data_IF_428002857222
#
_entry.id   IF_428002857222
#
_cell.length_a   1.000
_cell.length_b   1.000
_cell.length_c   1.000
_cell.angle_alpha   90.00
_cell.angle_beta   90.00
_cell.angle_gamma   90.00
#
_symmetry.space_group_name_H-M   'P 1'
#
loop_
_entity.id
_entity.type
_entity.pdbx_description
1 polymer ?
#
# COMPACT_ATOMS: atom_id res chain seq x y z
N UNK A 1 28.81 -29.34 19.95
CA UNK A 1 29.29 -27.91 19.03
C UNK A 1 28.19 -27.15 18.89
N UNK A 2 27.25 -27.06 19.31
CA UNK A 2 25.93 -26.58 19.11
C UNK A 2 24.90 -25.82 20.60
N UNK A 3 25.97 -24.50 21.01
CA UNK A 3 25.52 -23.98 22.32
C UNK A 3 25.88 -22.24 21.97
N UNK A 4 26.21 -22.16 20.92
CA UNK A 4 26.71 -20.55 20.78
C UNK A 4 25.79 -19.91 19.84
N UNK A 5 24.92 -20.20 19.31
CA UNK A 5 24.22 -19.78 17.58
C UNK A 5 22.69 -19.12 18.27
N UNK A 6 22.86 -18.44 19.40
CA UNK A 6 21.55 -18.22 19.89
C UNK A 6 21.57 -17.28 20.60
N UNK A 7 22.52 -16.31 20.51
CA UNK A 7 22.48 -14.52 21.39
C UNK A 7 22.74 -13.51 19.89
N UNK A 8 21.75 -13.72 18.80
CA UNK A 8 21.73 -12.09 18.30
C UNK A 8 20.49 -11.92 17.47
N UNK A 9 19.35 -12.23 18.19
CA UNK A 9 18.21 -11.37 17.88
C UNK A 9 18.44 -10.35 18.74
N UNK A 10 18.93 -9.36 17.94
CA UNK A 10 18.89 -7.86 18.48
C UNK A 10 17.13 -7.63 18.58
N UNK A 11 17.31 -7.02 19.74
CA UNK A 11 16.06 -6.63 19.99
C UNK A 11 16.44 -5.08 19.80
N UNK A 12 15.49 -4.52 18.69
CA UNK A 12 15.01 -3.52 18.16
C UNK A 12 14.48 -2.58 19.55
N UNK A 13 15.13 -1.93 19.93
CA UNK A 13 14.18 -0.69 20.91
C UNK A 13 13.76 0.13 19.79
N UNK A 14 12.48 0.06 19.98
CA UNK A 14 11.90 1.16 19.39
C UNK A 14 11.42 2.37 20.43
N UNK A 15 12.65 2.76 20.58
CA UNK A 15 12.39 4.31 21.43
C UNK A 15 11.27 5.40 20.99
N UNK A 16 10.13 4.86 22.22
CA UNK A 16 9.01 6.02 21.85
C UNK A 16 9.32 7.21 21.81
N UNK A 17 8.97 7.68 20.94
CA UNK A 17 9.55 9.20 20.72
C UNK A 17 8.41 10.04 22.06
N UNK A 18 8.36 11.08 22.75
CA UNK A 18 7.20 11.60 23.43
C UNK A 18 6.53 11.83 22.66
N UNK A 19 5.30 11.83 23.02
CA UNK A 19 3.67 12.59 22.06
C UNK A 19 3.85 13.91 22.28
N UNK A 20 3.92 14.98 21.18
CA UNK A 20 4.25 16.06 21.10
C UNK A 20 2.77 16.73 21.54
N UNK A 21 3.02 17.51 22.73
CA UNK A 21 2.41 18.37 23.52
C UNK A 21 1.36 18.73 22.10
N UNK A 22 -0.15 18.50 22.11
CA UNK A 22 -1.35 18.83 21.10
C UNK A 22 -1.24 20.33 21.79
N UNK A 23 -1.50 21.05 20.61
CA UNK A 23 -2.02 22.74 20.84
C UNK A 23 -3.52 22.50 21.39
N UNK A 24 -3.72 22.94 22.28
CA UNK A 24 -5.24 22.81 22.70
C UNK A 24 -6.15 23.30 21.60
N UNK A 25 -5.77 24.23 20.91
CA UNK A 25 -6.59 24.81 19.66
C UNK A 25 -6.45 23.90 18.36
N UNK A 26 -6.03 22.47 18.57
CA UNK A 26 -5.69 21.83 17.38
C UNK A 26 -6.95 20.88 17.86
N UNK A 27 -8.62 20.60 17.16
CA UNK A 27 -9.03 20.03 17.92
C UNK A 27 -9.41 18.50 17.10
N UNK A 28 -8.14 18.49 16.79
CA UNK A 28 -7.79 16.84 15.87
C UNK A 28 -8.19 15.86 17.19
N UNK A 29 -9.11 14.98 17.32
CA UNK A 29 -9.36 14.16 18.36
C UNK A 29 -8.13 12.69 17.61
N UNK A 30 -7.56 12.00 18.97
CA UNK A 30 -6.73 11.59 18.71
C UNK A 30 -7.21 10.32 17.59
N UNK A 31 -5.95 10.18 16.46
CA UNK A 31 -6.24 9.11 15.70
C UNK A 31 -6.44 7.91 16.13
N UNK A 32 -7.08 7.10 16.85
CA UNK A 32 -7.25 5.55 17.53
C UNK A 32 -6.78 4.87 15.96
N UNK A 33 -7.29 5.06 15.00
CA UNK A 33 -7.09 3.77 13.94
C UNK A 33 -7.03 4.72 12.45
N UNK A 34 -5.50 4.21 11.82
CA UNK A 34 -4.89 5.02 10.59
C UNK A 34 -5.86 4.90 9.35
N UNK A 35 -6.88 4.14 9.45
CA UNK A 35 -8.00 3.81 8.45
C UNK A 35 -9.25 5.17 8.43
N UNK A 36 -8.88 5.82 9.42
CA UNK A 36 -9.99 6.83 9.72
C UNK A 36 -9.54 7.82 10.00
N UNK A 37 -8.23 7.85 9.63
CA UNK A 37 -7.64 9.03 9.79
C UNK A 37 -7.93 10.56 8.82
N UNK A 38 -8.76 10.47 7.83
CA UNK A 38 -8.75 11.53 6.90
C UNK A 38 -10.00 11.59 7.74
N UNK A 39 -10.83 10.99 7.66
CA UNK A 39 -12.09 11.39 8.56
C UNK A 39 -12.26 12.68 9.34
N UNK A 40 -11.31 11.83 10.49
CA UNK A 40 -11.03 12.69 11.48
C UNK A 40 -10.24 13.84 11.95
N UNK A 41 -9.72 14.23 10.73
CA UNK A 41 -8.92 15.25 10.64
C UNK A 41 -9.22 16.64 11.12
N UNK A 42 -10.12 16.96 10.84
CA UNK A 42 -10.79 18.04 11.41
C UNK A 42 -11.79 17.91 12.75
N UNK A 43 -11.46 16.50 12.93
CA UNK A 43 -11.92 16.12 14.70
C UNK A 43 -13.76 15.39 14.52
N UNK A 44 -14.06 15.27 15.44
CA UNK A 44 -15.03 14.07 15.51
C UNK A 44 -16.37 14.54 15.22
N UNK A 45 -16.26 16.43 14.84
CA UNK A 45 -17.77 16.78 14.39
C UNK A 45 -17.44 17.19 12.28
N UNK A 46 -16.12 16.94 12.26
CA UNK A 46 -15.94 17.70 10.98
C UNK A 46 -15.19 19.05 10.92
N UNK A 47 -15.64 19.40 9.88
CA UNK A 47 -14.68 20.62 9.62
C UNK A 47 -15.77 22.09 10.18
N UNK A 48 -15.20 21.86 11.67
CA UNK A 48 -16.22 23.54 11.88
C UNK A 48 -16.10 24.91 11.64
N UNK A 49 -16.95 25.90 10.94
CA UNK A 49 -16.45 27.00 11.01
C UNK A 49 -17.35 27.78 11.63
N UNK A 50 -16.80 28.40 12.57
CA UNK A 50 -17.29 29.53 13.31
C UNK A 50 -18.35 30.57 12.10
N UNK A 51 -19.38 31.04 13.10
CA UNK A 51 -19.83 32.20 12.82
C UNK A 51 -21.06 33.03 13.79
N UNK A 52 -21.25 34.57 13.56
CA UNK A 52 -21.65 35.46 14.37
C UNK A 52 -23.26 35.64 14.05
N UNK A 53 -23.54 35.39 12.37
CA UNK A 53 -24.83 35.26 12.37
C UNK A 53 -25.89 34.60 12.68
N UNK A 54 -26.73 35.34 13.31
CA UNK A 54 -27.84 34.85 13.84
C UNK A 54 -29.22 35.24 13.22
N UNK A 55 -29.44 34.01 12.41
CA UNK A 55 -30.62 33.72 11.48
C UNK A 55 -31.97 33.51 12.63
N UNK A 56 -32.97 34.39 12.55
CA UNK A 56 -34.25 33.79 13.79
C UNK A 56 -34.39 32.18 12.93
N UNK A 57 -34.63 31.15 14.41
CA UNK A 57 -35.56 30.36 14.42
C UNK A 57 -34.30 29.27 13.95
N UNK A 58 -32.75 29.73 13.73
CA UNK A 58 -31.79 28.45 12.96
C UNK A 58 -31.32 28.06 14.34
N UNK A 59 -30.52 26.81 13.87
CA UNK A 59 -29.34 26.46 14.80
C UNK A 59 -27.85 27.62 14.12
N UNK A 60 -27.04 27.11 14.83
CA UNK A 60 -25.38 27.79 14.46
C UNK A 60 -25.29 27.29 13.32
N UNK A 61 -24.73 27.96 12.81
CA UNK A 61 -24.25 27.97 11.50
C UNK A 61 -23.02 27.06 11.35
N UNK A 62 -22.24 26.62 12.23
CA UNK A 62 -21.47 25.81 12.60
C UNK A 62 -21.84 24.48 12.37
N UNK A 63 -22.86 24.18 12.54
CA UNK A 63 -23.67 22.87 12.11
C UNK A 63 -24.05 22.46 11.25
N UNK A 64 -24.35 23.64 10.17
CA UNK A 64 -24.76 23.34 8.60
C UNK A 64 -23.73 23.18 7.96
N UNK A 65 -22.00 23.72 8.06
CA UNK A 65 -21.07 23.09 7.22
C UNK A 65 -20.62 21.74 6.95
N UNK A 66 -21.09 21.14 7.88
CA UNK A 66 -20.46 19.91 8.55
C UNK A 66 -21.00 18.81 7.79
N UNK A 67 -22.00 18.57 7.12
CA UNK A 67 -22.59 17.05 6.79
C UNK A 67 -22.10 16.45 5.02
N UNK A 68 -22.04 17.82 4.25
CA UNK A 68 -21.97 16.74 3.12
C UNK A 68 -20.07 16.45 2.92
N UNK A 69 -19.56 17.24 4.08
CA UNK A 69 -17.99 17.09 3.93
C UNK A 69 -17.47 15.27 4.04
N UNK A 70 -17.91 14.90 5.15
CA UNK A 70 -17.44 13.55 5.65
C UNK A 70 -17.74 12.84 4.80
N UNK A 71 -18.79 12.34 3.87
CA UNK A 71 -19.63 11.85 2.53
C UNK A 71 -18.36 11.47 1.83
N UNK A 72 -17.86 12.56 1.59
CA UNK A 72 -16.38 12.83 0.23
C UNK A 72 -15.38 12.20 1.20
N UNK A 73 -14.67 12.39 2.10
CA UNK A 73 -13.40 12.10 2.80
C UNK A 73 -13.14 10.57 3.11
N UNK A 74 -14.37 9.78 3.23
CA UNK A 74 -14.77 8.66 3.74
C UNK A 74 -14.37 8.00 2.21
N UNK A 75 -15.00 8.26 1.04
CA UNK A 75 -14.67 7.58 -0.64
C UNK A 75 -13.22 7.93 -0.65
N UNK A 76 -12.36 9.19 -0.14
CA UNK A 76 -11.09 9.44 -0.26
C UNK A 76 -10.59 8.45 0.35
N UNK A 77 -10.86 7.95 1.55
CA UNK A 77 -9.88 7.34 2.32
C UNK A 77 -9.67 6.29 1.45
N UNK A 78 -11.30 5.32 1.26
CA UNK A 78 -11.19 4.03 0.43
C UNK A 78 -10.88 3.75 -0.05
N UNK A 79 -10.47 4.80 -0.95
CA UNK A 79 -9.87 4.73 -2.53
C UNK A 79 -8.60 5.07 -2.26
N UNK A 80 -7.55 5.28 -1.16
CA UNK A 80 -6.67 5.40 -1.13
C UNK A 80 -6.03 4.20 0.03
N UNK A 81 -6.65 3.96 1.03
CA UNK A 81 -5.98 2.90 1.91
C UNK A 81 -6.24 1.59 1.48
N UNK A 82 -7.61 1.29 0.42
CA UNK A 82 -7.54 0.09 -0.55
C UNK A 82 -6.19 -0.49 -1.02
N UNK A 83 -5.52 0.64 -1.55
CA UNK A 83 -4.37 0.38 -2.45
C UNK A 83 -3.04 0.71 -1.41
N UNK A 84 -3.45 1.07 -0.63
CA UNK A 84 -1.78 1.37 0.21
C UNK A 84 -1.70 0.03 0.83
N UNK A 85 -2.54 -0.90 1.19
CA UNK A 85 -2.34 -2.03 1.91
C UNK A 85 -1.67 -3.20 0.93
N UNK A 86 -1.92 -3.04 -0.14
CA UNK A 86 -1.78 -4.17 -1.37
C UNK A 86 -0.02 -4.13 -1.86
N UNK A 87 0.61 -3.59 -1.26
CA UNK A 87 2.27 -3.76 -1.69
C UNK A 87 2.54 -5.02 -1.53
N UNK A 88 3.54 -5.01 -2.72
CA UNK A 88 4.08 -6.24 -4.01
C UNK A 88 5.22 -6.99 -2.43
N UNK A 89 5.15 -8.29 -2.44
CA UNK A 89 6.12 -8.94 -1.40
C UNK A 89 6.77 -9.57 -2.37
N UNK A 90 7.88 -9.53 -1.94
CA UNK A 90 9.17 -10.24 -2.21
C UNK A 90 9.29 -11.73 -2.67
N UNK A 91 9.36 -12.45 -3.96
CA UNK A 91 9.35 -13.63 -3.99
C UNK A 91 9.74 -14.69 -2.87
N UNK A 92 8.85 -15.65 -1.98
CA UNK A 92 9.48 -16.04 -1.27
C UNK A 92 10.67 -17.85 -2.11
N UNK A 93 10.30 -17.72 -3.25
CA UNK A 93 11.58 -18.76 -3.97
C UNK A 93 13.03 -18.74 -3.74
N UNK A 94 13.58 -19.74 -3.75
CA UNK A 94 14.65 -19.55 -3.44
C UNK A 94 15.55 -19.74 -4.57
N UNK A 95 16.88 -18.55 -3.62
CA UNK A 95 17.60 -18.64 -5.25
C UNK A 95 18.65 -19.30 -5.16
N UNK A 96 18.50 -21.01 -4.38
CA UNK A 96 19.49 -22.46 -4.98
C UNK A 96 18.23 -23.08 -4.93
N UNK A 97 18.29 -24.05 -6.13
CA UNK A 97 17.11 -24.68 -6.23
C UNK A 97 17.98 -26.19 -6.80
N UNK A 98 17.52 -27.34 -6.07
CA UNK A 98 18.11 -28.47 -6.50
C UNK A 98 17.63 -29.31 -7.18
N UNK A 99 18.17 -30.50 -7.60
CA UNK A 99 17.49 -32.08 -8.07
C UNK A 99 18.46 -32.98 -7.51
N UNK A 100 17.89 -33.89 -7.40
CA UNK A 100 18.42 -35.30 -6.94
C UNK A 100 18.85 -35.97 -8.06
N UNK A 101 19.92 -36.16 -8.52
CA UNK A 101 20.31 -36.52 -9.52
C UNK A 101 20.46 -38.11 -9.07
N UNK A 102 19.20 -39.36 -9.45
CA UNK A 102 19.09 -40.57 -9.71
C UNK A 102 20.39 -41.71 -9.56
N UNK A 103 20.94 -41.38 -10.82
CA UNK A 103 22.34 -42.09 -10.73
C UNK A 103 23.65 -42.12 -10.17
N UNK A 104 23.75 -40.48 -9.48
CA UNK A 104 24.84 -40.43 -8.19
C UNK A 104 24.12 -40.69 -7.13
N UNK A 105 23.07 -39.73 -6.78
CA UNK A 105 22.19 -39.99 -5.57
C UNK A 105 22.79 -38.86 -4.98
N UNK A 106 23.22 -37.56 -5.80
CA UNK A 106 23.75 -36.29 -5.18
C UNK A 106 22.64 -35.40 -5.50
N UNK A 107 22.30 -34.66 -4.87
CA UNK A 107 21.94 -32.87 -5.42
C UNK A 107 22.75 -32.02 -6.38
N UNK A 108 22.31 -31.93 -7.34
CA UNK A 108 22.68 -30.83 -8.54
C UNK A 108 21.74 -29.94 -8.33
N UNK A 109 22.53 -28.62 -8.39
CA UNK A 109 21.99 -26.92 -8.57
C UNK A 109 21.25 -27.02 -9.83
N UNK A 110 19.84 -26.47 -9.93
CA UNK A 110 19.44 -26.70 -11.20
C UNK A 110 19.82 -25.74 -12.38
N UNK A 111 20.19 -24.72 -11.76
CA UNK A 111 20.68 -23.16 -12.51
C UNK A 111 21.79 -22.68 -11.74
N UNK A 112 22.63 -21.62 -13.11
CA UNK A 112 23.78 -20.77 -12.84
C UNK A 112 23.43 -20.10 -11.68
N UNK A 113 21.70 -19.18 -12.45
CA UNK A 113 21.49 -18.04 -11.88
C UNK A 113 20.70 -17.98 -10.22
N UNK A 114 20.89 -17.35 -9.34
CA UNK A 114 20.01 -17.44 -8.17
C UNK A 114 18.53 -16.71 -8.75
N UNK A 115 18.02 -16.76 -9.72
CA UNK A 115 16.70 -15.98 -9.92
C UNK A 115 16.66 -14.65 -9.64
N UNK A 116 15.00 -14.78 -9.80
CA UNK A 116 14.05 -13.39 -9.25
C UNK A 116 14.08 -13.19 -8.18
N UNK A 117 13.59 -11.97 -8.08
CA UNK A 117 13.79 -11.12 -6.88
C UNK A 117 12.04 -11.02 -6.05
N UNK A 118 11.29 -10.46 -7.17
CA UNK A 118 10.08 -10.26 -7.29
C UNK A 118 8.35 -11.31 -7.44
N UNK A 119 9.60 -11.64 -8.82
CA UNK A 119 9.02 -12.78 -9.64
C UNK A 119 9.18 -14.20 -8.99
N UNK A 120 8.88 -15.60 -10.12
CA UNK A 120 8.70 -16.49 -9.61
C UNK A 120 9.44 -17.31 -10.95
N UNK A 121 10.48 -18.29 -10.77
CA UNK A 121 10.67 -19.30 -11.20
C UNK A 121 9.97 -20.95 -11.46
N UNK A 122 9.97 -21.30 -12.51
CA UNK A 122 8.92 -23.18 -12.37
C UNK A 122 9.64 -24.04 -11.28
N UNK A 123 11.01 -24.18 -10.96
CA UNK A 123 11.75 -24.49 -10.20
C UNK A 123 11.39 -24.67 -8.68
N UNK A 124 11.68 -25.88 -7.69
CA UNK A 124 11.37 -25.73 -6.54
C UNK A 124 12.71 -26.00 -5.92
N UNK A 125 12.42 -25.71 -4.64
CA UNK A 125 13.79 -25.76 -3.56
C UNK A 125 14.29 -27.32 -3.66
N UNK A 126 13.87 -27.97 -4.11
CA UNK A 126 13.99 -29.40 -4.30
C UNK A 126 13.95 -30.82 -3.00
N UNK A 127 13.97 -31.80 -2.96
CA UNK A 127 13.33 -32.49 -1.79
C UNK A 127 14.22 -32.34 -0.48
N UNK A 128 13.28 -32.33 0.32
CA UNK A 128 14.19 -32.49 1.85
C UNK A 128 14.75 -30.42 2.02
N UNK A 129 14.74 -29.78 1.09
CA UNK A 129 15.45 -28.60 1.33
C UNK A 129 14.53 -28.06 1.94
N UNK A 130 15.17 -26.63 2.98
CA UNK A 130 14.70 -25.71 3.32
C UNK A 130 15.29 -24.30 2.87
N UNK A 131 14.63 -23.53 2.82
CA UNK A 131 15.10 -22.08 2.57
C UNK A 131 14.42 -21.32 3.42
N UNK A 132 15.26 -20.25 4.18
CA UNK A 132 15.32 -19.25 4.90
C UNK A 132 15.46 -17.93 4.06
N UNK A 133 14.07 -16.80 4.46
CA UNK A 133 14.87 -16.00 3.53
C UNK A 133 14.00 -14.50 4.36
N UNK A 134 14.50 -13.11 3.93
CA UNK A 134 14.14 -12.34 4.63
C UNK A 134 14.71 -10.59 3.89
N UNK A 135 13.21 -10.21 3.76
CA UNK A 135 13.72 -8.51 3.10
C UNK A 135 13.38 -7.46 3.90
N UNK A 136 13.72 -6.36 3.47
CA UNK A 136 12.84 -5.21 3.86
C UNK A 136 12.90 -4.72 2.69
N UNK A 137 11.63 -3.61 2.66
CA UNK A 137 11.25 -2.71 1.60
C UNK A 137 10.67 -1.55 2.57
N UNK A 138 10.76 0.25 1.65
CA UNK A 138 9.77 0.84 2.34
C UNK A 138 9.76 1.69 0.88
N UNK A 139 8.02 1.52 1.16
CA UNK A 139 7.46 2.90 0.34
C UNK A 139 6.85 3.95 0.83
N UNK A 140 7.11 4.77 -0.10
CA UNK A 140 6.97 6.30 -0.02
C UNK A 140 6.20 7.12 -0.76
N UNK A 141 4.63 6.72 -0.52
CA UNK A 141 4.17 7.18 -1.74
C UNK A 141 3.95 8.79 -2.21
N UNK A 142 3.90 8.77 -3.65
CA UNK A 142 4.15 10.48 -3.95
C UNK A 142 2.81 10.73 -4.85
N UNK A 143 1.93 9.79 -5.81
CA UNK A 143 1.22 10.33 -5.99
C UNK A 143 -0.04 9.19 -5.63
N UNK A 144 -1.41 9.72 -6.21
CA UNK A 144 -2.74 8.73 -6.60
C UNK A 144 -2.82 9.27 -8.37
N UNK A 145 -3.23 8.32 -8.80
CA UNK A 145 -3.50 8.50 -9.81
C UNK A 145 -2.97 9.69 -10.57
N UNK A 146 -1.62 9.78 -10.45
CA UNK A 146 -0.97 10.72 -10.85
C UNK A 146 -1.09 12.39 -10.47
N UNK A 147 -1.83 12.30 -9.62
CA UNK A 147 -2.30 13.44 -8.91
C UNK A 147 -0.89 13.29 -7.61
N UNK A 148 -0.17 14.95 -6.77
CA UNK A 148 0.83 14.91 -6.41
C UNK A 148 0.16 14.60 -4.97
N UNK A 149 0.40 13.83 -3.85
CA UNK A 149 -0.03 13.37 -2.78
C UNK A 149 0.25 14.66 -1.81
N UNK A 150 0.78 15.86 -1.88
CA UNK A 150 1.30 17.01 -1.50
C UNK A 150 0.17 18.14 -2.06
N UNK A 151 -0.79 17.94 -2.64
CA UNK A 151 -1.74 18.68 -3.61
C UNK A 151 -2.81 18.64 -3.74
N UNK A 152 -3.66 17.56 -3.30
CA UNK A 152 -4.96 17.34 -3.17
C UNK A 152 -5.82 18.48 -2.63
N UNK A 153 -6.85 18.65 -3.99
CA UNK A 153 -7.47 19.62 -3.46
C UNK A 153 -8.98 19.01 -2.89
N UNK A 154 -9.71 19.69 -2.73
CA UNK A 154 -10.88 19.27 -1.83
C UNK A 154 -11.68 20.45 -1.85
N UNK A 155 -13.05 20.64 -2.31
CA UNK A 155 -14.05 21.80 -1.62
C UNK A 155 -15.45 21.03 -1.04
N UNK A 156 -15.64 22.30 0.18
CA UNK A 156 -16.95 21.88 0.71
C UNK A 156 -17.63 22.71 1.07
N UNK A 157 -19.15 22.40 0.56
CA UNK A 157 -20.44 23.01 0.57
C UNK A 157 -20.70 23.01 1.82
N UNK A 158 -21.51 24.56 2.06
CA UNK A 158 -22.85 24.17 3.08
C UNK A 158 -23.69 23.36 3.03
N UNK A 159 -24.54 23.16 3.45
CA UNK A 159 -25.95 22.19 3.16
C UNK A 159 -26.66 23.37 3.03
N UNK A 160 -27.81 23.09 2.38
CA UNK A 160 -28.95 24.21 1.71
C UNK A 160 -28.09 25.57 1.30
N UNK A 161 -27.02 25.45 0.51
CA UNK A 161 -26.25 26.72 -0.10
C UNK A 161 -27.34 26.81 -1.01
N UNK A 162 -28.85 26.32 -1.95
CA UNK A 162 -29.36 27.34 -2.40
C UNK A 162 -30.20 27.90 -2.09
N UNK A 163 -30.23 27.95 -1.06
CA UNK A 163 -30.83 29.32 -0.20
C UNK A 163 -30.67 30.26 -0.13
N UNK A 164 -29.50 30.15 -0.92
CA UNK A 164 -28.45 32.00 -1.19
C UNK A 164 -27.68 32.30 -0.02
N UNK A 165 -27.26 33.53 0.07
CA UNK A 165 -26.48 34.49 1.02
C UNK A 165 -25.12 34.19 1.41
N UNK A 166 -24.79 33.67 2.75
CA UNK A 166 -23.32 32.98 3.38
C UNK A 166 -23.36 31.98 3.22
N UNK A 167 -25.03 30.62 3.57
CA UNK A 167 -24.58 29.34 2.43
C UNK A 167 -24.40 29.22 1.15
N UNK A 168 -24.04 29.78 0.36
CA UNK A 168 -23.07 29.89 -0.98
C UNK A 168 -21.50 29.95 -0.80
N UNK A 169 -21.03 30.44 0.57
CA UNK A 169 -19.67 30.25 0.69
C UNK A 169 -19.03 28.80 0.74
N UNK A 170 -17.71 28.67 0.50
CA UNK A 170 -17.06 27.01 0.59
C UNK A 170 -16.30 27.12 0.86
N UNK A 171 -15.99 26.08 1.61
CA UNK A 171 -14.37 26.11 2.13
C UNK A 171 -13.71 24.92 1.09
N UNK A 172 -12.46 25.86 0.54
CA UNK A 172 -11.35 24.70 -0.15
C UNK A 172 -10.31 24.47 0.68
N UNK A 173 -10.11 23.35 0.33
CA UNK A 173 -8.66 22.65 1.06
C UNK A 173 -7.57 22.39 -0.07
N UNK A 174 -6.19 22.44 0.53
CA UNK A 174 -5.10 21.79 -0.36
C UNK A 174 -4.75 21.04 0.98
N UNK A 175 -4.58 19.77 0.51
CA UNK A 175 -3.86 18.76 1.57
C UNK A 175 -2.81 17.88 1.30
N UNK A 176 -1.55 17.80 2.09
CA UNK A 176 -0.73 17.39 1.68
C UNK A 176 -0.53 15.86 3.01
N UNK A 177 -0.17 14.91 1.69
CA UNK A 177 -0.59 13.54 2.65
C UNK A 177 1.12 12.88 2.29
N UNK A 178 1.56 12.71 3.52
CA UNK A 178 2.95 11.83 3.91
C UNK A 178 2.33 10.11 3.88
N UNK A 179 2.16 9.47 3.36
CA UNK A 179 1.91 8.10 3.45
C UNK A 179 3.11 7.55 3.09
N UNK A 180 3.71 6.39 4.06
CA UNK A 180 4.95 5.84 4.06
C UNK A 180 4.67 4.17 4.71
N UNK A 181 5.18 3.26 4.23
CA UNK A 181 4.81 1.61 4.59
C UNK A 181 6.17 1.04 4.51
N UNK A 182 6.62 0.69 5.87
CA UNK A 182 7.84 -0.06 5.61
C UNK A 182 7.39 -1.32 5.92
N UNK A 183 7.89 -2.34 5.25
CA UNK A 183 7.41 -4.13 4.96
C UNK A 183 8.49 -4.91 5.75
N UNK A 184 8.71 -5.57 6.62
CA UNK A 184 9.56 -6.55 7.16
C UNK A 184 9.42 -7.54 6.46
N UNK A 185 9.41 -8.76 5.66
CA UNK A 185 9.20 -9.54 5.21
C UNK A 185 10.17 -11.04 6.02
N UNK A 186 9.69 -11.87 6.47
CA UNK A 186 10.17 -13.48 6.74
C UNK A 186 9.34 -14.31 5.89
N UNK A 187 9.87 -15.09 5.08
CA UNK A 187 10.12 -16.43 4.39
C UNK A 187 10.69 -17.53 4.96
N UNK A 188 9.30 -18.66 4.54
CA UNK A 188 10.23 -20.10 4.68
C UNK A 188 9.65 -20.89 3.60
N UNK A 189 10.43 -21.28 3.22
CA UNK A 189 10.04 -22.35 1.59
C UNK A 189 10.38 -23.79 2.59
N UNK A 190 9.62 -24.42 1.96
CA UNK A 190 9.84 -26.32 2.47
C UNK A 190 9.64 -27.01 1.06
N UNK A 191 10.67 -27.58 0.61
CA UNK A 191 10.84 -28.73 -0.57
C UNK A 191 10.20 -30.38 -0.02
N UNK A 192 8.76 -29.69 0.03
CA UNK A 192 8.25 -31.25 0.24
C UNK A 192 8.89 -32.81 -0.66
N UNK A 193 8.71 -32.51 -2.01
CA UNK A 193 9.94 -33.11 -2.98
C UNK A 193 10.13 -32.43 -4.24
N UNK A 194 10.89 -32.99 -5.07
CA UNK A 194 11.28 -32.13 -6.21
C UNK A 194 10.79 -31.43 -7.14
N UNK A 195 9.66 -31.83 -6.54
CA UNK A 195 7.82 -31.44 -7.56
C UNK A 195 7.02 -30.45 -6.79
N UNK A 196 7.51 -30.49 -5.38
CA UNK A 196 6.19 -29.36 -4.53
C UNK A 196 7.17 -28.79 -3.66
N UNK A 197 6.50 -27.65 -3.56
CA UNK A 197 7.08 -26.63 -2.71
C UNK A 197 5.75 -26.38 -1.72
N UNK A 198 6.11 -26.17 -0.18
CA UNK A 198 5.05 -25.27 0.66
C UNK A 198 6.14 -23.97 1.28
N UNK A 199 5.18 -22.72 1.20
CA UNK A 199 6.57 -21.59 1.59
C UNK A 199 4.85 -20.73 2.40
N UNK A 200 5.75 -20.09 3.56
CA UNK A 200 4.98 -18.57 4.14
C UNK A 200 6.13 -17.50 4.33
N UNK A 201 5.13 -16.63 4.15
CA UNK A 201 5.48 -15.38 4.09
C UNK A 201 4.79 -14.78 5.20
N UNK A 202 5.65 -14.33 6.24
CA UNK A 202 5.01 -13.29 7.42
C UNK A 202 5.32 -12.19 7.26
N UNK A 203 4.52 -11.09 7.31
CA UNK A 203 4.95 -9.92 7.19
C UNK A 203 5.02 -8.59 8.79
N UNK A 204 5.87 -8.24 8.88
CA UNK A 204 5.73 -7.37 9.98
C UNK A 204 5.86 -5.75 9.25
N UNK A 205 4.57 -5.18 9.00
CA UNK A 205 4.04 -3.96 8.53
C UNK A 205 4.16 -2.45 10.08
N UNK A 206 5.05 -1.23 8.99
CA UNK A 206 4.78 -0.43 9.87
C UNK A 206 4.33 0.74 9.03
N UNK A 207 3.18 1.34 9.42
CA UNK A 207 2.89 2.06 8.61
C UNK A 207 2.70 3.71 9.07
N UNK A 208 3.20 4.42 8.71
CA UNK A 208 3.18 6.25 8.96
C UNK A 208 2.13 6.78 8.29
N UNK A 209 1.22 7.67 8.64
CA UNK A 209 0.24 8.73 7.69
C UNK A 209 0.18 9.71 8.33
N UNK A 210 0.68 10.77 7.41
CA UNK A 210 0.63 12.42 8.02
C UNK A 210 -0.33 13.15 7.40
N UNK A 211 -1.06 13.50 7.48
CA UNK A 211 -2.30 14.89 6.55
C UNK A 211 -2.04 16.50 7.29
N UNK A 212 -1.59 17.04 6.52
CA UNK A 212 -1.76 18.44 6.64
C UNK A 212 -2.72 18.94 5.63
N UNK A 213 -3.98 19.98 6.48
CA UNK A 213 -5.19 20.41 5.55
C UNK A 213 -4.74 21.89 5.44
N UNK A 214 -4.93 22.18 4.89
CA UNK A 214 -4.76 24.09 4.56
C UNK A 214 -6.38 24.51 3.98
N UNK A 215 -7.27 24.83 5.18
CA UNK A 215 -8.95 25.38 4.79
C UNK A 215 -8.61 26.88 4.94
N UNK A 216 -9.55 26.99 3.62
CA UNK A 216 -9.68 28.49 3.24
C UNK A 216 -11.32 28.62 3.00
N UNK A 217 -12.07 29.47 3.43
CA UNK A 217 -13.07 30.37 3.43
C UNK A 217 -13.21 30.77 2.05
N UNK A 218 -13.93 30.47 1.36
CA UNK A 218 -14.61 31.81 -0.26
C UNK A 218 -15.89 32.14 0.28
N UNK A 219 -15.52 33.44 0.58
CA UNK A 219 -16.89 34.17 0.67
C UNK A 219 -17.49 34.59 -1.26
N UNK A 220 -18.65 33.67 -0.80
CA UNK A 220 -19.03 33.50 -2.32
C UNK A 220 -20.70 34.40 -2.19
N UNK A 221 -21.04 34.19 -0.99
CA UNK A 221 -22.79 34.69 -1.30
C UNK A 221 -22.87 36.08 -0.29
N UNK A 222 -21.25 36.21 0.80
CA UNK A 222 -21.37 37.33 1.44
C UNK A 222 -20.35 37.72 1.86
N UNK A 223 -20.04 39.38 2.19
CA UNK A 223 -18.53 39.91 2.06
C UNK A 223 -18.52 39.75 3.86
N UNK A 224 -19.52 39.75 4.47
CA UNK A 224 -19.63 39.91 5.76
C UNK A 224 -18.23 39.33 6.62
N UNK A 225 -17.10 39.27 7.41
CA UNK A 225 -16.07 38.23 7.62
C UNK A 225 -17.20 37.23 8.64
N UNK A 226 -17.95 38.11 9.15
CA UNK A 226 -18.79 37.56 10.93
C UNK A 226 -19.79 36.25 10.11
N UNK A 227 -20.10 35.92 8.93
CA UNK A 227 -20.87 35.09 8.78
C UNK A 227 -20.08 33.81 8.75
N UNK A 228 -18.97 33.65 8.40
CA UNK A 228 -17.84 32.30 8.30
C UNK A 228 -16.80 32.60 8.65
N UNK A 229 -16.17 32.09 9.38
CA UNK A 229 -14.81 32.52 9.80
C UNK A 229 -13.95 31.43 10.95
N UNK A 230 -12.71 31.17 11.26
CA UNK A 230 -11.95 30.67 11.65
C UNK A 230 -11.36 30.93 13.01
N UNK A 231 -12.13 30.73 14.65
CA UNK A 231 -11.45 31.63 15.52
C UNK A 231 -9.99 30.85 15.62
N UNK A 232 -8.84 31.77 15.41
CA UNK A 232 -7.01 31.39 15.61
C UNK A 232 -7.40 31.67 17.32
N UNK A 233 -5.76 31.09 18.01
CA UNK A 233 -5.06 30.71 18.69
C UNK A 233 -5.77 31.68 19.89
N UNK A 234 -4.80 33.16 19.43
CA UNK A 234 -5.18 34.24 20.07
C UNK A 234 -6.39 34.84 19.88
N UNK A 235 -7.51 34.41 19.35
CA UNK A 235 -9.07 35.08 19.26
C UNK A 235 -9.29 35.65 18.55
N UNK A 236 -8.40 35.99 17.79
CA UNK A 236 -8.71 36.57 16.32
C UNK A 236 -9.73 35.90 15.37
N UNK A 237 -10.11 36.48 14.36
CA UNK A 237 -11.18 36.12 13.36
C UNK A 237 -10.05 35.61 11.92
N UNK A 238 -10.31 34.86 11.00
CA UNK A 238 -9.69 35.01 9.81
C UNK A 238 -10.71 33.81 9.19
N UNK A 239 -9.95 34.07 7.69
CA UNK A 239 -10.86 33.29 6.82
C UNK A 239 -9.52 31.89 6.11
N UNK A 240 -8.46 31.35 7.08
CA UNK A 240 -7.68 30.22 6.99
C UNK A 240 -7.18 29.55 7.92
N UNK A 241 -7.66 28.17 8.08
CA UNK A 241 -6.73 27.33 9.12
C UNK A 241 -5.89 26.17 8.60
N UNK A 242 -4.85 25.94 9.09
CA UNK A 242 -4.12 24.80 9.31
C UNK A 242 -4.84 23.45 10.23
N UNK A 243 -5.37 22.62 9.80
CA UNK A 243 -5.16 20.92 10.41
C UNK A 243 -4.48 20.24 10.29
N UNK A 244 -3.96 19.15 10.87
CA UNK A 244 -3.33 18.54 11.32
C UNK A 244 -3.20 17.13 11.46
N UNK A 245 -3.36 16.04 10.89
CA UNK A 245 -3.27 14.55 11.60
C UNK A 245 -2.07 13.42 11.68
N UNK A 246 -1.63 13.27 12.14
CA UNK A 246 -0.51 12.08 12.32
C UNK A 246 -1.09 10.45 13.18
N UNK A 247 -0.39 9.54 12.37
CA UNK A 247 -0.32 8.34 13.13
C UNK A 247 0.58 7.50 12.48
N UNK A 248 1.14 6.28 13.45
CA UNK A 248 1.89 5.36 13.20
C UNK A 248 1.97 4.06 13.73
N UNK A 249 1.66 3.10 13.18
CA UNK A 249 1.60 1.75 13.66
C UNK A 249 2.22 0.70 13.19
N UNK A 250 2.26 -0.34 14.10
CA UNK A 250 3.27 -1.14 13.49
C UNK A 250 3.01 -2.81 14.41
N UNK A 251 2.80 -3.46 13.03
CA UNK A 251 2.33 -5.06 13.78
C UNK A 251 2.41 -6.19 12.68
N UNK A 252 2.12 -7.82 13.08
CA UNK A 252 1.93 -8.37 12.11
C UNK A 252 0.77 -8.17 10.68
N UNK A 253 1.64 -8.33 9.75
CA UNK A 253 0.04 -8.30 8.30
C UNK A 253 -0.27 -9.47 8.01
N UNK A 254 -0.66 -9.43 6.69
CA UNK A 254 -0.98 -10.52 6.30
C UNK A 254 -0.59 -11.70 5.99
N UNK A 255 -0.63 -12.71 6.43
CA UNK A 255 0.20 -13.81 6.47
C UNK A 255 0.03 -14.78 5.15
N UNK A 256 0.46 -15.03 4.32
CA UNK A 256 0.19 -15.97 2.84
C UNK A 256 1.05 -17.44 2.98
N UNK A 257 0.27 -18.50 2.59
CA UNK A 257 0.53 -19.48 2.45
C UNK A 257 0.45 -19.72 0.96
N UNK A 258 1.42 -19.97 0.63
CA UNK A 258 2.19 -20.60 -0.98
C UNK A 258 2.09 -22.17 -0.86
N UNK A 259 1.51 -22.90 -2.14
CA UNK A 259 1.64 -23.99 -2.53
C UNK A 259 2.10 -23.94 -3.84
N UNK A 260 3.19 -24.60 -4.25
CA UNK A 260 3.46 -24.71 -6.04
C UNK A 260 4.14 -25.84 -6.41
N UNK A 261 3.46 -26.25 -7.61
CA UNK A 261 3.72 -27.83 -8.03
C UNK A 261 4.80 -27.28 -9.71
N UNK A 262 5.82 -28.13 -9.75
CA UNK A 262 6.38 -27.82 -10.93
C UNK A 262 5.57 -28.77 -11.94
N UNK A 263 5.24 -28.71 -12.81
CA UNK A 263 4.21 -29.57 -14.43
C UNK A 263 5.63 -29.64 -15.21
N UNK A 264 6.52 -29.28 -14.97
CA UNK A 264 7.83 -29.66 -16.15
C UNK A 264 9.08 -29.36 -16.00
N UNK A 265 9.84 -29.99 -15.95
CA UNK A 265 11.46 -29.39 -15.66
C UNK A 265 12.05 -30.17 -16.60
N UNK A 266 12.93 -29.26 -17.24
CA UNK A 266 14.54 -29.82 -18.24
C UNK A 266 13.93 -29.16 -19.63
N UNK A 267 15.15 -28.86 -20.72
CA UNK A 267 15.63 -29.07 -21.88
C UNK A 267 15.08 -27.96 -22.09
N UNK A 268 13.97 -27.83 -22.83
CA UNK A 268 13.10 -26.48 -23.23
C UNK A 268 12.52 -25.50 -22.50
N UNK A 269 12.28 -25.77 -20.95
CA UNK A 269 11.57 -24.70 -20.00
C UNK A 269 11.16 -25.42 -18.91
N UNK A 270 10.56 -24.84 -17.92
CA UNK A 270 9.80 -25.19 -16.89
C UNK A 270 8.31 -24.41 -16.82
N UNK A 271 7.49 -25.20 -16.32
CA UNK A 271 6.26 -24.68 -16.25
C UNK A 271 5.89 -25.28 -14.50
N UNK A 272 5.23 -24.55 -13.72
CA UNK A 272 4.43 -24.84 -12.54
C UNK A 272 3.39 -23.67 -12.56
N UNK A 273 2.62 -24.71 -11.56
CA UNK A 273 1.36 -23.74 -10.84
C UNK A 273 1.40 -24.22 -9.71
N UNK A 274 0.30 -22.79 -8.90
CA UNK A 274 0.31 -23.00 -7.36
C UNK A 274 -0.41 -21.79 -6.81
N UNK A 275 -0.93 -22.13 -5.89
CA UNK A 275 -1.73 -21.14 -4.86
C UNK A 275 -1.15 -20.30 -3.84
N UNK A 276 -1.61 -19.10 -3.54
CA UNK A 276 -1.80 -18.43 -2.71
C UNK A 276 -2.71 -18.09 -1.64
N UNK A 277 -2.69 -18.51 -0.43
CA UNK A 277 -3.44 -17.94 0.50
C UNK A 277 -3.37 -16.63 1.48
N UNK A 278 -3.93 -15.65 1.48
CA UNK A 278 -3.64 -14.66 2.03
C UNK A 278 -4.99 -14.93 3.04
N UNK A 279 -4.23 -14.81 4.68
CA UNK A 279 -4.96 -14.72 5.56
C UNK A 279 -4.83 -13.57 6.52
N UNK A 280 -5.70 -13.24 6.84
CA UNK A 280 -6.24 -11.45 7.13
C UNK A 280 -6.21 -11.41 8.63
N UNK A 281 -4.61 -11.32 8.93
CA UNK A 281 -4.14 -11.64 10.37
C UNK A 281 -3.72 -10.30 10.62
N UNK A 282 -3.34 -9.30 9.82
CA UNK A 282 -3.33 -7.80 10.00
C UNK A 282 -4.41 -7.26 10.66
N UNK A 283 -4.03 -6.25 11.46
CA UNK A 283 -5.19 -5.22 11.80
C UNK A 283 -5.41 -4.58 10.70
N UNK A 284 -6.55 -4.29 10.29
CA UNK A 284 -6.87 -3.58 8.77
C UNK A 284 -7.23 -2.08 9.25
N UNK A 285 -8.00 -1.54 10.38
CA UNK A 285 -8.00 -0.95 11.00
C UNK A 285 -6.90 0.26 10.80
N UNK A 286 -5.94 0.05 11.16
CA UNK A 286 -4.26 0.42 11.17
C UNK A 286 -3.62 0.20 10.01
N UNK A 287 -4.02 -0.45 8.78
CA UNK A 287 -3.74 -0.92 7.34
C UNK A 287 -2.49 -1.55 7.57
N UNK A 288 -2.74 -2.70 8.91
CA UNK A 288 -1.38 -3.34 8.70
C UNK A 288 -1.41 -4.65 7.85
N UNK A 289 -3.19 -4.71 7.30
CA UNK A 289 -3.36 -6.05 6.49
C UNK A 289 -4.62 -5.23 5.50
N UNK A 290 -5.09 -6.31 4.74
CA UNK A 290 -6.76 -6.12 3.90
C UNK A 290 -7.62 -5.84 4.58
N UNK A 291 -7.52 -7.25 5.92
CA UNK A 291 -9.00 -7.43 6.49
C UNK A 291 -9.88 -8.66 5.60
N UNK A 292 -9.41 -9.04 4.18
CA UNK A 292 -9.92 -9.63 3.73
C UNK A 292 -9.13 -11.40 3.15
N UNK A 293 -9.45 -12.60 3.16
CA UNK A 293 -9.51 -13.28 2.26
C UNK A 293 -9.28 -13.48 1.48
N UNK A 294 -7.69 -13.41 0.73
CA UNK A 294 -7.52 -13.69 -0.63
C UNK A 294 -6.95 -15.33 -1.05
N UNK A 295 -7.56 -15.75 -2.13
CA UNK A 295 -7.09 -17.07 -2.82
C UNK A 295 -6.11 -16.67 -4.50
N UNK A 296 -5.29 -16.45 -4.71
CA UNK A 296 -4.44 -16.30 -5.53
C UNK A 296 -3.64 -17.90 -6.33
N UNK A 297 -4.63 -18.56 -7.18
CA UNK A 297 -3.83 -19.33 -8.12
C UNK A 297 -2.88 -18.46 -9.51
N UNK A 298 -1.45 -19.56 -9.48
CA UNK A 298 -0.59 -18.76 -10.71
C UNK A 298 -0.05 -20.03 -11.25
N UNK A 299 -0.02 -19.09 -12.06
CA UNK A 299 1.02 -19.85 -13.09
C UNK A 299 2.39 -19.18 -13.76
N UNK A 300 3.59 -20.24 -13.61
CA UNK A 300 4.72 -19.77 -13.58
C UNK A 300 5.33 -20.40 -14.94
N UNK A 301 5.92 -19.49 -16.05
CA UNK A 301 6.78 -20.07 -17.23
C UNK A 301 8.12 -19.51 -17.00
N UNK A 302 8.90 -20.62 -17.16
CA UNK A 302 10.73 -20.08 -16.68
C UNK A 302 11.16 -21.37 -18.23
N UNK A 303 12.29 -20.35 -18.39
CA UNK A 303 13.63 -21.34 -18.96
C UNK A 303 14.57 -21.25 -18.72
N UNK A 304 15.95 -21.64 -19.01
CA UNK A 304 17.29 -21.01 -19.21
C UNK A 304 18.27 -21.68 -20.27
N UNK A 305 18.41 -19.85 -21.03
CA UNK A 305 19.32 -20.53 -22.07
C UNK A 305 21.17 -20.21 -21.88
N UNK A 306 21.68 -20.66 -21.46
CA UNK A 306 23.37 -20.41 -21.31
C UNK A 306 22.91 -19.33 -20.06
N UNK A 307 23.23 -18.53 -19.63
CA UNK A 307 23.34 -17.62 -18.38
C UNK A 307 22.10 -16.89 -17.98
N UNK A 308 21.01 -16.99 -19.38
CA UNK A 308 19.81 -16.17 -19.07
C UNK A 308 18.80 -16.64 -18.67
N UNK A 309 18.31 -16.64 -17.80
CA UNK A 309 16.77 -17.02 -17.04
C UNK A 309 15.58 -16.59 -17.37
N UNK A 310 14.40 -15.96 -18.49
CA UNK A 310 13.60 -15.58 -19.05
C UNK A 310 12.43 -16.37 -18.02
N UNK A 311 11.80 -15.49 -17.79
CA UNK A 311 10.63 -15.96 -16.83
C UNK A 311 8.90 -15.30 -16.93
N UNK A 312 8.41 -16.06 -17.01
CA UNK A 312 6.71 -15.70 -17.00
C UNK A 312 5.65 -15.70 -16.20
N UNK A 313 5.14 -14.36 -15.46
CA UNK A 313 4.09 -15.16 -14.34
C UNK A 313 2.86 -14.54 -14.35
N UNK A 314 1.85 -15.22 -14.47
CA UNK A 314 0.24 -14.88 -14.48
C UNK A 314 -0.63 -15.80 -13.27
N UNK A 315 -1.61 -14.10 -12.72
CA UNK A 315 -2.39 -14.90 -11.27
C UNK A 315 -3.82 -14.29 -11.46
N UNK A 316 -4.09 -14.37 -10.87
CA UNK A 316 -5.59 -14.56 -10.56
C UNK A 316 -5.99 -13.98 -9.19
N UNK A 317 -6.27 -12.95 -8.57
CA UNK A 317 -6.67 -13.20 -6.57
C UNK A 317 -7.85 -12.47 -6.66
N UNK A 318 -8.51 -13.78 -6.43
CA UNK A 318 -10.04 -13.50 -5.60
C UNK A 318 -9.59 -12.89 -4.02
N UNK A 319 -10.29 -11.91 -4.13
CA UNK A 319 -10.37 -11.21 -2.27
C UNK A 319 -12.24 -11.46 -2.08
N UNK A 320 -11.96 -11.52 -0.58
CA UNK A 320 -13.39 -11.85 0.47
C UNK A 320 -13.63 -10.22 0.53
N UNK A 321 -14.57 -10.02 1.58
CA UNK A 321 -15.40 -8.69 2.35
C UNK A 321 -13.75 -7.74 2.96
N UNK A 322 -14.19 -6.61 2.79
CA UNK A 322 -13.26 -5.62 4.13
C UNK A 322 -14.20 -4.61 4.41
N UNK A 323 -13.59 -3.50 5.22
CA UNK A 323 -14.19 -2.39 5.65
C UNK A 323 -13.17 -1.11 5.19
N UNK A 324 -12.23 -1.88 4.61
CA UNK A 324 -11.21 -1.21 4.17
C UNK A 324 -11.54 -0.93 2.23
N UNK A 325 -12.12 -1.45 1.88
CA UNK A 325 -13.42 -1.79 0.86
C UNK A 325 -14.74 -0.59 0.53
N UNK A 326 -15.19 -1.08 2.16
CA UNK A 326 -16.49 -0.38 2.54
C UNK A 326 -16.21 0.99 3.25
N UNK A 327 -16.41 1.26 4.16
CA UNK A 327 -16.48 2.33 5.15
C UNK A 327 -16.01 2.41 5.97
N UNK A 328 -14.61 2.59 6.80
CA UNK A 328 -14.10 2.17 7.46
C UNK A 328 -14.46 2.62 9.10
N UNK A 329 -15.19 4.10 9.05
CA UNK A 329 -16.11 5.09 9.97
C UNK A 329 -17.01 4.14 10.83
N UNK A 330 -17.67 3.39 9.50
CA UNK A 330 -19.38 3.13 10.04
C UNK A 330 -18.84 1.80 10.11
N UNK A 331 -17.75 0.67 9.76
CA UNK A 331 -18.10 -0.31 10.04
C UNK A 331 -18.01 -1.15 8.74
N UNK A 332 -18.72 -0.42 7.71
CA UNK A 332 -19.56 -1.24 6.70
C UNK A 332 -18.19 -2.10 5.59
N UNK A 333 -18.57 -2.94 5.53
CA UNK A 333 -17.62 -3.56 4.70
C UNK A 333 -18.38 -3.93 3.28
N UNK A 334 -17.45 -4.15 2.31
CA UNK A 334 -17.82 -4.21 0.74
C UNK A 334 -16.26 -5.36 -0.01
N UNK A 335 -16.71 -5.95 -0.79
CA UNK A 335 -15.99 -6.50 -2.03
C UNK A 335 -14.44 -5.75 -2.08
N UNK A 336 -13.64 -6.37 -1.29
CA UNK A 336 -11.73 -5.78 -1.79
C UNK A 336 -11.54 -6.19 -3.31
N UNK A 337 -11.45 -5.19 -3.98
CA UNK A 337 -11.08 -5.41 -5.03
C UNK A 337 -10.27 -6.49 -5.95
N UNK A 338 -10.39 -7.62 -7.05
CA UNK A 338 -10.14 -8.60 -6.97
C UNK A 338 -8.87 -8.00 -8.26
N UNK A 339 -7.86 -8.93 -8.36
CA UNK A 339 -6.57 -7.88 -9.51
C UNK A 339 -6.33 -9.70 -10.72
N UNK A 340 -6.03 -9.41 -11.48
CA UNK A 340 -5.36 -10.16 -12.80
C UNK A 340 -3.58 -9.49 -12.11
N UNK A 341 -2.76 -10.36 -11.71
CA UNK A 341 -1.36 -10.47 -11.99
C UNK A 341 -0.90 -10.64 -12.86
N UNK A 342 0.48 -10.08 -13.27
CA UNK A 342 1.25 -10.40 -14.52
C UNK A 342 3.06 -10.03 -14.18
N UNK A 343 3.41 -10.77 -15.08
CA UNK A 343 5.02 -10.08 -14.86
C UNK A 343 5.73 -10.54 -16.47
N UNK A 344 7.46 -10.32 -16.65
CA UNK A 344 7.75 -10.53 -17.59
C UNK A 344 8.79 -10.34 -17.17
N UNK A 345 10.13 -11.47 -17.19
CA UNK A 345 11.20 -10.74 -16.81
C UNK A 345 12.37 -11.37 -17.48
N UNK A 346 13.99 -11.47 -16.81
CA UNK A 346 15.01 -12.53 -17.17
C UNK A 346 16.11 -11.92 -15.94
N UNK A 347 16.24 -13.21 -16.00
CA UNK A 347 17.55 -13.04 -14.93
C UNK A 347 19.16 -13.61 -15.30
N UNK A 348 20.35 -12.91 -14.81
CA UNK A 348 21.39 -13.34 -15.83
C UNK A 348 22.67 -13.68 -14.74
N UNK A 349 23.09 -14.58 -14.85
CA UNK A 349 24.50 -15.44 -14.17
C UNK A 349 25.18 -14.45 -14.80
N UNK A 350 25.74 -13.71 -14.27
CA UNK A 350 27.17 -12.82 -14.23
C UNK A 350 28.16 -13.32 -13.77
N UNK A 351 28.65 -14.16 -13.16
CA UNK A 351 29.48 -14.99 -12.52
C UNK A 351 28.30 -15.99 -11.87
N UNK A 352 29.62 -16.92 -11.17
CA UNK A 352 29.29 -18.19 -9.64
C UNK A 352 28.73 -17.39 -8.56
N UNK A 353 28.95 -16.48 -8.54
CA UNK A 353 28.63 -15.35 -7.20
C UNK A 353 27.41 -14.12 -7.54
N UNK A 354 27.25 -13.42 -9.09
CA UNK A 354 26.31 -12.63 -8.88
C UNK A 354 25.30 -13.00 -10.10
N UNK A 355 24.08 -12.76 -9.90
CA UNK A 355 22.87 -12.87 -10.55
C UNK A 355 22.16 -11.47 -10.48
N UNK A 356 22.26 -10.69 -11.82
CA UNK A 356 21.33 -9.85 -12.04
C UNK A 356 19.93 -9.98 -12.64
N UNK A 357 18.99 -9.18 -11.92
CA UNK A 357 17.29 -9.07 -12.56
C UNK A 357 16.75 -8.28 -12.95
N UNK A 358 15.88 -8.40 -13.79
CA UNK A 358 15.11 -7.22 -14.62
C UNK A 358 14.08 -8.06 -14.48
N UNK A 359 12.86 -7.27 -14.34
CA UNK A 359 11.66 -7.99 -14.31
C UNK A 359 10.36 -6.76 -14.61
N UNK A 360 9.40 -6.46 -15.31
CA UNK A 360 8.02 -5.72 -15.08
C UNK A 360 7.05 -6.78 -15.00
N UNK A 361 6.29 -6.00 -13.63
CA UNK A 361 5.04 -6.52 -12.71
C UNK A 361 3.89 -5.32 -13.32
N UNK A 362 3.13 -6.07 -13.93
CA UNK A 362 1.94 -5.31 -13.81
C UNK A 362 0.68 -5.89 -13.02
N UNK A 363 -0.09 -5.31 -12.41
CA UNK A 363 -1.82 -5.40 -11.82
C UNK A 363 -2.77 -5.01 -12.62
N UNK A 364 -3.60 -6.00 -12.47
CA UNK A 364 -4.94 -4.92 -12.93
C UNK A 364 -6.07 -5.26 -12.39
N UNK A 365 -6.29 -4.30 -11.51
CA UNK A 365 -7.03 -3.99 -10.11
C UNK A 365 -9.03 -4.19 -11.15
N UNK A 366 -9.57 -4.94 -10.68
CA UNK A 366 -11.06 -5.09 -10.70
C UNK A 366 -11.86 -4.32 -9.61
N UNK A 367 -12.88 -3.00 -10.79
CA UNK A 367 -13.92 -2.49 -10.19
C UNK A 367 -13.28 -1.68 -8.87
N UNK A 368 -11.61 -0.99 -8.78
CA UNK A 368 -11.35 -0.20 -7.70
C UNK A 368 -12.12 0.62 -7.72
N UNK A 369 -11.81 1.38 -6.22
CA UNK A 369 -12.42 3.15 -6.15
C UNK A 369 -10.99 3.48 -6.87
N UNK A 370 -11.26 4.98 -7.35
CA UNK A 370 -10.66 5.84 -8.18
C UNK A 370 -10.76 7.12 -8.23
N UNK A 371 -9.75 7.84 -7.87
CA UNK A 371 -9.53 9.73 -7.63
C UNK A 371 -9.17 9.76 -8.77
N UNK A 372 -10.04 11.39 -9.09
CA UNK A 372 -10.06 12.21 -10.44
C UNK A 372 -10.33 13.45 -9.85
N UNK A 373 -9.72 14.63 -10.53
CA UNK A 373 -9.98 16.05 -10.34
C UNK A 373 -10.78 16.30 -11.51
N UNK A 374 -12.16 17.07 -10.74
CA UNK A 374 -13.05 17.48 -11.97
C UNK A 374 -13.34 19.26 -11.14
N UNK A 375 -13.84 20.03 -12.02
CA UNK A 375 -14.14 21.10 -11.43
C UNK A 375 -15.62 21.36 -10.51
N UNK A 376 -14.85 22.00 -9.43
CA UNK A 376 -16.29 22.34 -8.89
C UNK A 376 -16.92 23.74 -9.53
N UNK A 377 -17.96 23.78 -9.50
CA UNK A 377 -18.87 25.40 -10.49
C UNK A 377 -19.63 25.94 -8.77
N UNK A 378 -19.12 27.12 -8.23
CA UNK A 378 -20.14 27.69 -7.22
C UNK A 378 -21.08 27.80 -7.74
N UNK A 379 -21.54 27.98 -6.65
CA UNK A 379 -23.50 29.00 -7.16
C UNK A 379 -23.02 30.00 -7.16
N UNK A 380 -22.21 30.99 -7.54
CA UNK A 380 -22.26 32.51 -7.71
C UNK A 380 -22.13 32.42 -9.48
N UNK A 381 -21.86 31.44 -9.72
CA UNK A 381 -21.88 31.10 -11.69
C UNK A 381 -20.67 31.80 -11.93
N UNK A 382 -19.45 32.19 -11.10
CA UNK A 382 -18.61 32.79 -12.02
C UNK A 382 -17.28 31.84 -11.04
N UNK A 383 -17.54 31.35 -9.49
CA UNK A 383 -16.09 30.77 -9.25
C UNK A 383 -15.99 29.51 -9.78
N UNK A 384 -14.39 28.71 -10.22
CA UNK A 384 -14.30 27.64 -10.54
C UNK A 384 -13.27 26.57 -9.60
N UNK A 385 -13.72 25.89 -8.85
CA UNK A 385 -12.45 25.11 -7.77
C UNK A 385 -12.13 23.89 -8.23
N UNK A 386 -10.99 23.15 -8.12
CA UNK A 386 -10.50 21.83 -8.38
C UNK A 386 -11.05 21.35 -7.21
N UNK A 387 -11.71 19.56 -7.75
CA UNK A 387 -12.17 19.20 -6.70
C UNK A 387 -11.86 17.46 -7.14
N UNK A 388 -12.14 16.95 -5.86
CA UNK A 388 -11.93 15.52 -6.19
C UNK A 388 -13.15 15.04 -6.62
N UNK A 389 -12.94 13.89 -7.05
CA UNK A 389 -14.07 12.97 -7.46
C UNK A 389 -14.17 11.81 -7.43
N UNK A 390 -14.74 10.88 -7.03
CA UNK A 390 -14.97 9.91 -7.01
C UNK A 390 -15.80 8.55 -8.31
N UNK A 391 -14.74 7.40 -8.71
CA UNK A 391 -15.18 6.56 -9.48
C UNK A 391 -14.97 5.16 -9.67
N UNK A 392 -15.83 3.92 -9.71
CA UNK A 392 -15.37 2.94 -9.25
C UNK A 392 -15.16 2.12 -10.93
N UNK A 393 -13.81 2.02 -11.01
CA UNK A 393 -13.37 1.48 -12.88
C UNK A 393 -12.01 0.50 -12.28
N UNK A 394 -12.29 -0.43 -13.34
CA UNK A 394 -10.99 -1.49 -13.58
C UNK A 394 -9.58 -0.37 -13.49
N UNK A 395 -8.71 -0.65 -13.26
CA UNK A 395 -7.48 0.18 -14.23
C UNK A 395 -6.16 -0.89 -13.96
N UNK A 396 -4.91 -0.49 -14.40
CA UNK A 396 -3.54 -1.36 -14.59
C UNK A 396 -3.05 -0.31 -14.01
N UNK A 397 -1.70 -1.08 -13.15
CA UNK A 397 -0.78 -0.60 -12.71
C UNK A 397 0.59 -1.22 -12.97
N UNK A 398 2.00 -0.49 -13.48
CA UNK A 398 2.62 -1.09 -14.38
C UNK A 398 4.24 -0.41 -13.30
N UNK A 399 4.82 -1.64 -13.16
CA UNK A 399 6.41 -1.15 -12.42
C UNK A 399 7.38 -1.93 -13.04
N UNK A 400 8.77 -1.64 -13.23
CA UNK A 400 9.75 -1.98 -13.54
C UNK A 400 10.68 -2.44 -12.37
N UNK A 401 11.51 -3.23 -12.19
CA UNK A 401 12.62 -3.74 -10.92
C UNK A 401 13.73 -4.31 -11.76
N UNK A 402 14.65 -3.35 -10.80
CA UNK A 402 15.92 -3.98 -11.57
C UNK A 402 16.90 -3.90 -10.39
N UNK A 403 17.41 -5.70 -10.02
CA UNK A 403 18.12 -6.01 -8.69
C UNK A 403 19.19 -7.17 -8.93
N UNK A 404 20.15 -7.48 -7.95
CA UNK A 404 21.24 -8.03 -7.44
C UNK A 404 20.97 -8.76 -6.81
N UNK A 405 21.54 -10.17 -7.31
CA UNK A 405 21.94 -11.64 -5.68
C UNK A 405 23.27 -11.72 -5.99
N UNK A 406 23.70 -11.58 -4.79
CA UNK A 406 25.26 -12.01 -4.75
C UNK A 406 25.86 -13.28 -3.55
N UNK A 407 25.88 -13.89 -4.00
CA UNK A 407 26.53 -15.17 -3.25
C UNK A 407 27.41 -14.49 -2.22
N UNK A 408 27.26 -14.25 -1.12
CA UNK A 408 28.64 -13.76 0.08
C UNK A 408 29.42 -15.14 0.52
N UNK A 409 28.76 -16.42 1.14
CA UNK A 409 29.22 -17.60 1.76
C UNK A 409 28.35 -18.54 1.13
N UNK A 410 29.09 -19.78 0.51
CA UNK A 410 28.15 -21.08 0.25
C UNK A 410 26.89 -21.11 -0.15
N UNK A 411 26.14 -20.89 0.90
CA UNK A 411 24.27 -20.87 0.57
C UNK A 411 23.76 -19.53 1.18
N UNK A 412 24.28 -18.37 1.38
CA UNK A 412 23.90 -17.64 1.70
C UNK A 412 24.09 -16.36 0.48
N UNK A 413 22.91 -15.52 0.31
CA UNK A 413 22.63 -14.87 -0.80
C UNK A 413 22.12 -13.75 -0.33
N UNK A 414 22.81 -12.55 -0.50
CA UNK A 414 21.84 -10.83 -0.21
C UNK A 414 21.59 -10.45 -1.15
N UNK A 415 20.34 -10.67 -1.72
CA UNK A 415 19.77 -9.40 -3.03
C UNK A 415 19.77 -8.27 -2.16
N UNK A 416 19.31 -6.99 -3.46
CA UNK A 416 19.27 -5.74 -3.42
C UNK A 416 18.14 -5.42 -4.93
N UNK A 417 16.81 -4.76 -4.68
CA UNK A 417 16.06 -4.69 -5.32
C UNK A 417 15.83 -2.98 -5.33
N UNK A 418 15.59 -2.38 -6.88
CA UNK A 418 14.82 -1.49 -6.59
C UNK A 418 13.45 -1.39 -7.79
N UNK A 419 12.29 -1.06 -7.50
CA UNK A 419 11.03 -1.58 -7.62
C UNK A 419 10.65 0.09 -8.25
N UNK A 420 10.20 0.71 -9.41
CA UNK A 420 10.44 1.54 -9.87
C UNK A 420 8.98 1.77 -10.99
N UNK A 421 7.85 3.17 -10.55
CA UNK A 421 6.64 3.22 -11.05
C UNK A 421 6.90 3.33 -12.63
N UNK A 422 5.98 2.78 -13.44
CA UNK A 422 6.39 2.82 -14.86
C UNK A 422 4.99 3.76 -15.51
N UNK A 423 3.85 3.66 -14.63
CA UNK A 423 2.97 4.33 -14.82
C UNK A 423 2.32 5.55 -13.78
N UNK A 424 1.22 6.13 -13.85
CA UNK A 424 0.68 7.26 -13.18
C UNK A 424 -0.56 6.26 -12.13
N UNK A 425 -0.56 5.21 -12.72
CA UNK A 425 -2.50 4.99 -12.03
C UNK A 425 -2.25 4.27 -10.76
N UNK A 426 -3.37 4.71 -10.01
CA UNK A 426 -3.61 3.88 -8.39
C UNK A 426 -2.72 5.01 -7.72
N UNK A 427 -2.56 4.18 -6.53
CA UNK A 427 -0.92 4.63 -5.34
C UNK A 427 0.55 4.46 -5.99
N UNK A 428 0.93 5.36 -6.02
CA UNK A 428 2.33 5.26 -6.53
C UNK A 428 3.17 5.75 -5.82
N UNK A 429 4.55 4.86 -5.22
CA UNK A 429 6.13 5.48 -5.19
C UNK A 429 6.88 5.48 -6.20
N UNK A 430 7.58 6.36 -6.42
CA UNK A 430 8.57 6.56 -7.71
C UNK A 430 9.31 5.47 -7.78
N UNK A 431 10.51 5.16 -6.69
CA UNK A 431 11.11 4.04 -6.13
C UNK A 431 11.39 3.88 -4.72
N UNK A 432 11.24 1.96 -4.53
CA UNK A 432 10.80 1.53 -3.83
C UNK A 432 12.25 0.13 -3.68
N UNK A 433 13.12 1.39 -2.70
CA UNK A 433 14.27 0.32 -2.52
C UNK A 433 13.87 -1.25 -1.86
N UNK A 434 14.78 -2.09 -1.71
CA UNK A 434 14.08 -3.51 -1.46
C UNK A 434 16.14 -3.93 -0.93
N UNK A 435 16.06 -4.71 0.16
CA UNK A 435 17.31 -5.75 0.79
C UNK A 435 16.65 -6.63 1.15
N UNK A 436 17.29 -7.83 0.79
CA UNK A 436 17.03 -9.12 1.63
C UNK A 436 17.97 -10.18 1.78
N UNK A 437 17.93 -11.02 2.51
CA UNK A 437 18.67 -12.02 2.72
C UNK A 437 18.04 -13.13 2.78
N UNK A 438 18.93 -14.62 1.78
CA UNK A 438 18.16 -16.14 1.63
C UNK A 438 19.48 -16.31 2.14
N UNK A 439 19.22 -17.92 2.99
CA UNK A 439 19.61 -19.36 3.02
C UNK A 439 19.16 -20.43 3.15
N UNK A 440 19.66 -21.01 2.59
CA UNK A 440 19.49 -22.77 2.24
C UNK A 440 19.91 -23.35 2.59
N UNK A 441 19.19 -24.37 3.24
CA UNK A 441 20.03 -25.83 3.84
C UNK A 441 19.97 -26.85 3.10
#
# INVERSE_FOLDING_TARGET
MMRRLLCMLGVVLVASRPAYAQNPYNLSAPVTDLATLFENIYGPRGLIVDSEATLPGEQSHSAHFNNDFQTNFGKFSTALVSQFVITPLPSPASGFTYHLDPSTGVFQRTTQSFGPILTERAETVGARRVSFGFAVQRFTFDTVEGLSLDQVPAVFTHDNAQLLGGRQDVVTTVNSIEAQVSQFSTFVTIGVNDRFDVSFAVPIVQNRLKVVSHATIQRLGTTNPLTHFFRQSDGDIGNTRVFTAIGEKSGIGDITVRMKTTLRTGGAGGAAVGVDLRLPSGDEMNLLGTGATGVQPFLILSTTVHRVSPHLNASYQWNGTSVLAGNPATGESADFPDQVGYAAGFDVAANDHLTLAFDVLGRYLISAQRISIEDFHALDGQSVYPNISFSEKSFNTLNGAVGLKVNLVNKLLLDANLLFALDNHGVRDKVTPLIGFEYSF
#
